data_IF_908525135139
#
_entry.id   IF_908525135139
#
_cell.length_a   1.000
_cell.length_b   1.000
_cell.length_c   1.000
_cell.angle_alpha   90.00
_cell.angle_beta   90.00
_cell.angle_gamma   90.00
#
_symmetry.space_group_name_H-M   'P 1'
#
loop_
_entity.id
_entity.type
_entity.pdbx_description
1 polymer ?
#
# COMPACT_ATOMS: atom_id res chain seq x y z
N UNK A 1 12.19 14.01 8.98
CA UNK A 1 11.84 12.85 10.00
C UNK A 1 11.49 11.89 9.12
N UNK A 2 11.16 10.52 8.90
CA UNK A 2 11.13 9.33 8.00
C UNK A 2 10.55 8.40 8.76
N UNK A 3 9.82 7.87 8.35
CA UNK A 3 8.75 6.02 9.40
C UNK A 3 8.70 5.00 8.19
N UNK A 4 9.35 4.10 8.28
CA UNK A 4 9.05 2.87 7.89
C UNK A 4 8.23 2.13 8.29
N UNK A 5 6.85 1.63 7.83
CA UNK A 5 5.75 0.68 7.97
C UNK A 5 6.14 -0.54 7.43
N UNK A 6 5.69 -1.65 7.89
CA UNK A 6 5.45 -2.89 7.45
C UNK A 6 3.90 -3.57 7.90
N UNK A 7 3.29 -4.04 6.85
CA UNK A 7 1.84 -4.27 7.27
C UNK A 7 2.77 -5.63 6.16
N UNK A 8 2.15 -6.44 7.13
CA UNK A 8 2.79 -8.03 6.34
C UNK A 8 1.35 -8.94 7.37
N UNK A 9 1.37 -9.79 5.80
CA UNK A 9 0.33 -10.99 6.35
C UNK A 9 -0.84 -10.85 5.56
N UNK A 10 -1.29 -9.99 4.96
CA UNK A 10 -2.11 -10.10 4.19
C UNK A 10 -2.44 -8.66 2.57
N UNK A 11 -3.24 -9.31 1.75
CA UNK A 11 -2.72 -8.23 0.60
C UNK A 11 -3.15 -6.99 0.83
N UNK A 12 -3.05 -6.01 0.24
CA UNK A 12 -3.63 -4.80 0.29
C UNK A 12 -5.02 -4.78 -0.52
N UNK A 13 -6.14 -4.13 -0.16
CA UNK A 13 -7.51 -4.43 -0.88
C UNK A 13 -7.74 -3.18 -1.33
N UNK A 14 -7.98 -3.00 -2.59
CA UNK A 14 -8.12 -1.69 -3.11
C UNK A 14 -9.85 -1.09 -2.98
N UNK A 15 -9.70 0.04 -3.36
CA UNK A 15 -10.59 1.10 -2.81
C UNK A 15 -11.38 1.93 -3.94
N UNK A 16 -12.47 1.74 -4.40
CA UNK A 16 -13.43 3.11 -4.85
C UNK A 16 -14.10 3.13 -6.14
N UNK A 17 -14.38 1.78 -6.37
CA UNK A 17 -15.06 1.04 -7.37
C UNK A 17 -16.24 0.26 -7.02
N UNK A 18 -17.55 1.13 -6.58
CA UNK A 18 -18.50 0.44 -6.30
C UNK A 18 -19.41 0.48 -7.57
N UNK A 19 -18.71 -1.16 -8.35
CA UNK A 19 -19.70 -1.72 -9.20
C UNK A 19 -20.46 -2.96 -8.21
N UNK A 20 -21.67 -2.43 -8.72
CA UNK A 20 -23.24 -3.47 -8.19
C UNK A 20 -22.93 -4.79 -8.89
N UNK A 21 -21.82 -5.84 -8.63
CA UNK A 21 -22.01 -7.18 -8.96
C UNK A 21 -22.27 -8.28 -8.62
N UNK A 22 -23.46 -8.14 -7.55
CA UNK A 22 -24.03 -9.05 -6.84
C UNK A 22 -24.12 -8.70 -5.35
N UNK A 23 -24.80 -8.65 -4.77
CA UNK A 23 -24.45 -8.84 -3.17
C UNK A 23 -23.64 -9.18 -2.10
N UNK A 24 -23.42 -10.94 -2.82
CA UNK A 24 -22.10 -11.31 -1.73
C UNK A 24 -20.59 -11.04 -2.22
N UNK A 25 -20.37 -10.46 -3.68
CA UNK A 25 -19.13 -10.26 -3.55
C UNK A 25 -19.21 -8.74 -3.21
N UNK A 26 -19.70 -7.89 -3.06
CA UNK A 26 -19.43 -6.36 -2.60
C UNK A 26 -19.10 -7.17 -1.01
N UNK A 27 -20.32 -7.52 0.10
CA UNK A 27 -19.93 -7.69 1.33
C UNK A 27 -18.50 -8.39 1.39
N UNK A 28 -17.81 -9.21 0.43
CA UNK A 28 -16.60 -9.90 0.72
C UNK A 28 -15.53 -8.92 0.46
N UNK A 29 -15.24 -7.85 -0.59
CA UNK A 29 -14.81 -6.79 -0.93
C UNK A 29 -15.07 -5.93 0.26
N UNK A 30 -15.58 -5.28 1.38
CA UNK A 30 -16.13 -4.72 2.24
C UNK A 30 -15.51 -5.49 3.27
N UNK A 31 -14.94 -6.55 3.71
CA UNK A 31 -15.10 -6.89 4.58
C UNK A 31 -13.51 -7.03 4.53
N UNK A 32 -12.71 -7.29 3.37
CA UNK A 32 -11.17 -6.82 3.14
C UNK A 32 -10.96 -5.85 3.27
N UNK A 33 -11.49 -4.73 2.72
CA UNK A 33 -11.16 -3.33 2.42
C UNK A 33 -11.21 -3.09 4.54
N UNK A 34 -12.16 -3.83 4.87
CA UNK A 34 -12.05 -3.24 6.56
C UNK A 34 -10.77 -3.59 7.17
N UNK A 35 -10.46 -4.87 7.49
CA UNK A 35 -9.33 -5.48 7.42
C UNK A 35 -7.94 -5.35 7.31
N UNK A 36 -7.90 -4.93 6.06
CA UNK A 36 -6.92 -3.72 5.29
C UNK A 36 -6.44 -2.86 6.14
N UNK A 37 -7.45 -2.38 5.98
CA UNK A 37 -7.47 -0.70 6.56
C UNK A 37 -6.90 -0.39 8.19
N UNK A 38 -7.67 -1.32 8.79
CA UNK A 38 -7.33 -1.41 10.54
C UNK A 38 -6.19 -2.33 10.40
N UNK A 39 -5.67 -2.91 9.63
CA UNK A 39 -3.97 -3.41 9.73
C UNK A 39 -3.18 -1.64 9.78
N UNK A 40 -3.29 -1.43 8.31
CA UNK A 40 -2.43 -0.33 7.81
C UNK A 40 -2.65 0.91 9.45
N UNK A 41 -3.87 0.92 9.97
CA UNK A 41 -4.15 2.24 10.89
C UNK A 41 -3.23 1.24 12.72
N UNK A 42 -3.17 0.08 13.07
CA UNK A 42 -2.39 0.04 13.29
C UNK A 42 -0.77 0.07 13.56
N UNK A 43 -0.78 -0.49 12.41
CA UNK A 43 0.62 -0.42 12.27
C UNK A 43 1.10 1.14 12.40
N UNK A 44 0.34 1.99 11.67
CA UNK A 44 0.74 3.31 11.73
C UNK A 44 1.02 4.07 12.99
N UNK A 45 -0.02 3.13 13.90
CA UNK A 45 -0.34 4.24 15.15
C UNK A 45 0.71 3.91 15.89
N UNK A 46 1.55 2.30 16.16
CA UNK A 46 2.64 1.68 16.16
C UNK A 46 4.05 2.45 16.12
N UNK A 47 3.99 2.76 15.00
CA UNK A 47 5.35 3.48 14.40
C UNK A 47 5.38 5.09 14.42
N UNK A 48 4.23 5.93 14.50
CA UNK A 48 4.01 7.51 13.99
C UNK A 48 3.83 7.87 15.39
N UNK A 49 4.65 8.29 16.10
CA UNK A 49 4.34 8.99 17.94
C UNK A 49 3.85 10.29 17.74
N UNK A 50 3.99 11.11 16.76
CA UNK A 50 2.97 12.50 16.75
C UNK A 50 2.20 12.25 14.98
N UNK A 51 1.32 12.36 15.49
CA UNK A 51 0.11 12.93 13.74
C UNK A 51 1.32 14.20 13.33
N UNK A 52 1.99 13.75 12.00
CA UNK A 52 2.22 14.71 10.86
C UNK A 52 1.30 15.58 10.21
N UNK A 53 2.19 16.85 10.55
CA UNK A 53 1.47 18.61 9.77
C UNK A 53 1.71 19.03 8.84
N UNK A 54 3.05 18.27 8.85
CA UNK A 54 3.84 18.94 7.55
C UNK A 54 3.63 18.55 6.50
N UNK A 55 3.81 18.83 4.82
CA UNK A 55 3.79 17.96 3.74
C UNK A 55 4.65 16.82 4.07
N UNK A 56 4.26 15.82 3.11
CA UNK A 56 4.63 14.47 3.31
C UNK A 56 4.49 14.30 2.06
N UNK A 57 6.22 12.98 1.59
CA UNK A 57 6.10 12.00 0.14
C UNK A 57 6.10 10.76 1.25
N UNK A 58 5.24 10.09 0.16
CA UNK A 58 4.89 8.70 0.65
C UNK A 58 5.46 7.80 -0.87
N UNK A 59 6.22 6.68 -0.06
CA UNK A 59 7.03 5.59 -1.10
C UNK A 59 5.86 4.35 -0.61
N UNK A 60 5.41 3.75 -1.49
CA UNK A 60 4.83 2.43 -1.12
C UNK A 60 5.10 1.20 -2.19
N UNK A 61 5.14 0.02 -1.50
CA UNK A 61 5.71 -1.31 -2.41
C UNK A 61 4.43 -1.72 -1.72
N UNK A 62 3.26 -2.39 -2.86
CA UNK A 62 2.56 -3.45 -2.27
C UNK A 62 3.21 -4.64 -3.10
N UNK A 63 2.74 -5.82 -2.36
CA UNK A 63 3.36 -6.97 -2.62
C UNK A 63 1.98 -8.39 -2.46
N UNK A 64 1.90 -9.03 -3.87
CA UNK A 64 0.99 -9.65 -3.71
C UNK A 64 1.24 -11.32 -3.65
N UNK A 65 0.82 -12.64 -3.06
CA UNK A 65 1.10 -13.38 -3.62
C UNK A 65 1.12 -14.19 -5.18
N UNK A 66 2.63 -14.93 -5.57
CA UNK A 66 2.51 -14.96 -6.65
C UNK A 66 1.44 -16.59 -6.88
N UNK A 67 0.89 -16.87 -8.42
CA UNK A 67 0.11 -17.82 -8.14
C UNK A 67 0.94 -19.06 -8.59
N UNK A 68 0.61 -20.47 -8.44
CA UNK A 68 1.09 -21.06 -8.56
C UNK A 68 2.09 -21.77 -9.59
N UNK A 69 1.65 -21.36 -10.96
CA UNK A 69 2.09 -21.29 -11.98
C UNK A 69 3.46 -20.32 -12.48
N UNK A 70 3.64 -19.63 -11.22
CA UNK A 70 5.17 -18.68 -11.44
C UNK A 70 6.11 -19.30 -10.26
N UNK A 71 6.00 -20.86 -10.18
CA UNK A 71 6.63 -21.75 -9.15
C UNK A 71 6.66 -22.96 -10.33
N UNK A 72 8.49 -23.38 -10.11
CA UNK A 72 8.93 -24.36 -10.44
C UNK A 72 8.43 -25.82 -9.65
N UNK A 73 8.68 -26.66 -9.77
CA UNK A 73 8.20 -28.38 -9.17
C UNK A 73 8.87 -28.04 -7.58
N UNK A 74 10.26 -27.58 -7.58
CA UNK A 74 11.37 -27.51 -6.66
C UNK A 74 11.08 -26.21 -5.65
N UNK A 75 9.77 -25.55 -5.92
CA UNK A 75 9.62 -24.55 -5.06
C UNK A 75 9.95 -22.99 -5.29
N UNK A 76 10.86 -22.83 -6.49
CA UNK A 76 11.51 -21.76 -6.70
C UNK A 76 10.82 -21.17 -8.02
N UNK A 77 10.86 -19.55 -7.52
CA UNK A 77 10.27 -18.87 -9.12
C UNK A 77 10.77 -19.31 -10.09
N UNK A 78 10.16 -19.58 -10.82
CA UNK A 78 10.60 -19.47 -13.05
C UNK A 78 11.21 -18.26 -12.96
N UNK A 79 12.47 -18.15 -13.76
CA UNK A 79 13.08 -17.21 -14.65
C UNK A 79 12.15 -16.47 -14.89
N UNK A 80 11.42 -16.99 -15.77
CA UNK A 80 10.36 -16.13 -17.08
C UNK A 80 8.80 -15.19 -15.76
N UNK A 81 8.82 -15.53 -14.96
CA UNK A 81 7.81 -15.49 -14.09
C UNK A 81 8.11 -13.61 -13.77
N UNK A 82 6.75 -12.85 -14.13
CA UNK A 82 6.54 -11.57 -13.92
C UNK A 82 6.74 -10.83 -12.44
N UNK A 83 7.65 -9.71 -12.17
CA UNK A 83 8.06 -8.84 -11.12
C UNK A 83 6.64 -8.48 -10.63
N UNK A 84 6.27 -7.71 -12.34
CA UNK A 84 4.90 -6.61 -12.02
C UNK A 84 3.76 -7.50 -12.30
N UNK A 85 2.93 -6.87 -11.55
CA UNK A 85 1.03 -7.24 -12.08
C UNK A 85 0.49 -6.37 -12.96
N UNK A 86 0.46 -6.65 -13.94
CA UNK A 86 -0.52 -6.21 -15.20
C UNK A 86 -2.20 -6.61 -15.18
N UNK A 87 -2.43 -8.09 -14.18
CA UNK A 87 -4.03 -8.28 -14.33
C UNK A 87 -4.26 -7.68 -13.70
N UNK A 88 -6.31 -7.75 -14.04
CA UNK A 88 -7.26 -7.28 -12.94
C UNK A 88 -7.19 -7.61 -11.98
N UNK A 89 -6.80 -8.84 -11.51
CA UNK A 89 -7.23 -9.64 -10.36
C UNK A 89 -7.22 -9.06 -8.71
N UNK A 90 -5.91 -8.23 -9.43
CA UNK A 90 -5.80 -7.90 -7.58
C UNK A 90 -5.83 -6.38 -7.48
N UNK A 91 -6.68 -5.64 -8.87
CA UNK A 91 -7.02 -4.37 -8.92
C UNK A 91 -5.89 -3.66 -9.14
N UNK A 92 -6.58 -2.05 -9.53
CA UNK A 92 -5.59 -0.89 -10.26
C UNK A 92 -5.03 -0.46 -8.96
N UNK A 93 -3.80 0.18 -9.35
CA UNK A 93 -2.84 0.78 -8.26
C UNK A 93 -3.21 2.50 -7.84
N UNK A 94 -3.99 2.59 -8.46
CA UNK A 94 -4.30 4.06 -8.05
C UNK A 94 -5.68 3.59 -6.58
N UNK A 95 -6.32 2.84 -6.98
CA UNK A 95 -7.21 2.17 -6.09
C UNK A 95 -6.66 1.71 -4.51
N UNK A 96 -5.41 1.06 -4.42
CA UNK A 96 -4.99 0.10 -3.37
C UNK A 96 -3.85 1.61 -3.27
N UNK A 97 -3.56 2.38 -3.70
CA UNK A 97 -3.14 3.83 -3.12
C UNK A 97 -4.10 4.74 -2.24
N UNK A 98 -5.38 4.56 -2.96
CA UNK A 98 -6.44 5.67 -2.02
C UNK A 98 -6.93 4.55 -0.89
N UNK A 99 -7.10 3.55 -0.91
CA UNK A 99 -7.12 2.96 0.61
C UNK A 99 -6.27 3.09 1.97
N UNK A 100 -4.75 3.49 1.06
CA UNK A 100 -3.86 3.44 2.10
C UNK A 100 -3.80 4.61 2.47
N UNK A 101 -4.13 5.64 1.79
CA UNK A 101 -3.86 7.17 1.94
C UNK A 101 -5.03 7.42 2.78
N UNK A 102 -6.00 6.78 2.72
CA UNK A 102 -7.18 6.78 3.47
C UNK A 102 -6.62 6.39 5.02
N UNK A 103 -6.35 5.47 4.98
CA UNK A 103 -5.81 4.35 6.06
C UNK A 103 -4.84 5.42 6.98
N UNK A 104 -4.08 5.95 6.34
CA UNK A 104 -3.02 6.62 7.04
C UNK A 104 -3.06 8.12 7.21
N UNK A 105 -4.55 8.15 6.86
CA UNK A 105 -5.53 9.57 7.32
C UNK A 105 -5.41 9.39 9.09
N UNK A 106 -5.56 10.49 9.76
CA UNK A 106 -5.56 10.58 10.86
C UNK A 106 -4.77 9.46 12.02
N UNK A 107 -4.20 8.62 10.98
CA UNK A 107 -3.33 7.63 12.23
C UNK A 107 -1.76 7.58 11.71
N UNK A 108 -1.18 8.71 10.42
CA UNK A 108 0.29 9.24 10.63
C UNK A 108 0.07 10.46 10.15
N UNK A 109 -0.30 11.01 9.31
CA UNK A 109 -0.79 12.23 9.15
C UNK A 109 -2.30 12.68 9.18
N UNK A 110 -2.49 14.03 9.56
CA UNK A 110 -4.04 14.55 9.83
C UNK A 110 -4.88 14.52 8.79
N UNK A 111 -4.68 14.86 7.46
CA UNK A 111 -4.92 14.79 6.20
C UNK A 111 -4.33 14.42 4.63
N UNK A 112 -4.96 13.29 3.98
CA UNK A 112 -4.00 13.09 2.73
C UNK A 112 -3.91 14.24 1.84
N UNK A 113 -4.19 15.29 2.20
CA UNK A 113 -4.22 16.42 1.37
C UNK A 113 -2.54 16.97 1.77
N UNK A 114 -2.40 16.41 2.55
CA UNK A 114 -1.01 16.72 3.01
C UNK A 114 0.16 15.93 1.88
N UNK A 115 -0.44 15.03 1.40
CA UNK A 115 0.65 13.79 0.47
C UNK A 115 0.71 14.90 -0.86
N UNK A 116 1.55 15.40 -0.94
CA UNK A 116 2.56 16.01 -1.69
C UNK A 116 3.19 15.32 -3.08
N UNK A 117 3.90 14.13 -3.06
CA UNK A 117 4.70 13.45 -3.76
C UNK A 117 4.30 12.10 -3.08
N UNK A 118 3.81 11.08 -4.22
CA UNK A 118 3.71 9.46 -3.98
C UNK A 118 4.05 8.94 -4.80
N UNK A 119 4.57 7.63 -4.42
CA UNK A 119 5.85 7.16 -5.23
C UNK A 119 4.87 5.39 -4.62
N UNK A 120 4.46 4.43 -5.85
CA UNK A 120 3.52 3.33 -5.88
C UNK A 120 3.87 2.30 -6.39
N UNK A 121 4.51 0.92 -6.30
CA UNK A 121 4.50 -0.21 -7.06
C UNK A 121 3.81 -0.99 -6.31
N UNK A 122 3.30 -1.82 -7.44
CA UNK A 122 2.62 -3.12 -6.72
C UNK A 122 3.20 -4.51 -8.05
N UNK A 123 3.86 -5.34 -7.19
CA UNK A 123 4.48 -6.59 -7.47
C UNK A 123 4.47 -7.52 -6.54
N UNK A 124 5.04 -9.00 -7.12
CA UNK A 124 4.56 -9.90 -6.65
C UNK A 124 6.12 -10.83 -5.84
N UNK A 125 5.62 -10.59 -4.04
CA UNK A 125 6.45 -11.03 -3.75
C UNK A 125 7.26 -12.75 -4.08
N UNK A 126 8.72 -13.05 -3.28
CA UNK A 126 8.80 -13.94 -3.05
C UNK A 126 8.88 -15.26 -2.43
N UNK A 127 8.39 -14.48 -1.30
CA UNK A 127 7.50 -15.44 -0.81
C UNK A 127 6.24 -15.15 0.13
N UNK A 128 5.68 -16.05 0.73
CA UNK A 128 4.35 -15.54 1.38
C UNK A 128 4.11 -14.63 2.44
N UNK A 129 5.00 -14.83 3.45
CA UNK A 129 5.43 -14.24 4.69
C UNK A 129 5.78 -12.39 4.23
N UNK A 130 5.99 -12.09 3.00
CA UNK A 130 6.23 -10.72 2.57
C UNK A 130 5.01 -10.07 1.55
N UNK A 131 3.63 -10.93 1.60
CA UNK A 131 2.62 -10.14 1.45
C UNK A 131 2.14 -9.12 2.47
N UNK A 132 1.64 -7.99 1.92
CA UNK A 132 1.30 -6.93 2.13
C UNK A 132 2.07 -5.44 1.60
N UNK A 133 2.12 -4.70 2.32
CA UNK A 133 3.13 -3.65 1.71
C UNK A 133 3.90 -2.43 3.12
N UNK A 134 5.16 -2.13 2.40
CA UNK A 134 5.84 -1.27 2.93
C UNK A 134 5.56 -0.03 2.73
N UNK A 135 5.84 1.01 3.39
CA UNK A 135 5.44 2.08 3.53
C UNK A 135 6.78 2.75 3.89
N UNK A 136 6.63 3.80 3.31
CA UNK A 136 7.98 4.91 3.96
C UNK A 136 7.22 6.62 3.52
N UNK A 137 7.02 6.86 4.62
CA UNK A 137 6.72 8.13 5.03
C UNK A 137 7.72 8.83 5.73
N UNK A 138 7.78 10.34 4.71
CA UNK A 138 8.95 11.12 4.81
C UNK A 138 8.29 12.85 4.75
N UNK A 139 8.45 13.54 5.59
CA UNK A 139 8.03 14.68 6.07
C UNK A 139 9.09 15.62 4.94
N UNK A 140 8.43 16.63 4.43
CA UNK A 140 9.47 17.61 3.20
C UNK A 140 9.07 19.31 3.86
N UNK A 141 10.39 19.14 4.16
CA UNK A 141 10.80 20.67 4.62
C UNK A 141 10.52 21.90 3.31
N UNK A 142 9.79 22.71 3.28
CA UNK A 142 9.84 23.35 2.44
C UNK A 142 11.06 24.72 2.12
N UNK A 143 11.59 24.52 3.05
CA UNK A 143 12.97 25.34 2.99
C UNK A 143 13.92 24.26 2.59
N UNK A 144 14.22 23.36 2.35
CA UNK A 144 15.00 22.28 2.12
C UNK A 144 14.66 22.09 0.50
N UNK A 145 13.48 22.54 0.54
CA UNK A 145 13.59 22.38 -1.28
C UNK A 145 13.33 23.44 -2.11
N UNK A 146 13.07 24.84 -1.44
CA UNK A 146 13.40 25.93 -2.12
C UNK A 146 14.92 26.15 -2.43
N UNK A 147 15.96 25.66 -1.58
CA UNK A 147 17.17 25.56 -1.88
C UNK A 147 17.50 24.97 -2.90
N UNK A 148 16.72 23.94 -3.50
CA UNK A 148 17.39 23.52 -4.41
C UNK A 148 16.92 24.20 -5.66
N UNK A 149 15.65 25.30 -5.86
CA UNK A 149 15.14 25.43 -6.57
C UNK A 149 16.33 26.80 -7.03
N UNK A 150 17.34 27.26 -6.44
CA UNK A 150 17.87 28.54 -6.56
C UNK A 150 18.99 28.07 -7.50
#
# INVERSE_FOLDING_TARGET
MEYIIHVKGMESAPQGSKKHVGNGIMIETSKRLKSWRKQVELRANLIVDDIIKEPVEVDVVFYFKRPLKHYLPNGMVRQAAPVYITNKNKGDLDKHCRSLLDSLTKSAFADDSQVVSLHAVKKYCETESETGAIIKIKTINETDFMGNVS
#
